data_IF_956423726881
#
_entry.id   IF_956423726881
#
_cell.length_a   1.000
_cell.length_b   1.000
_cell.length_c   1.000
_cell.angle_alpha   90.00
_cell.angle_beta   90.00
_cell.angle_gamma   90.00
#
_symmetry.space_group_name_H-M   'P 1'
#
loop_
_entity.id
_entity.type
_entity.pdbx_description
1 polymer ?
#
# COMPACT_ATOMS: atom_id res chain seq x y z
N UNK A 1 17.90 0.32 -14.27
CA UNK A 1 17.38 -0.31 -13.43
C UNK A 1 15.98 -0.71 -12.93
N UNK A 2 15.46 -1.64 -13.08
CA UNK A 2 13.80 -2.06 -13.21
C UNK A 2 13.98 -2.25 -11.40
N UNK A 3 13.92 -1.01 -10.56
CA UNK A 3 13.53 -0.73 -9.32
C UNK A 3 12.49 -1.63 -8.99
N UNK A 4 12.98 -2.39 -8.26
CA UNK A 4 11.51 -3.94 -7.91
C UNK A 4 11.38 -2.99 -6.37
N UNK A 5 9.53 -2.94 -5.96
CA UNK A 5 9.29 -1.89 -4.71
C UNK A 5 7.84 -2.91 -4.55
N UNK A 6 7.87 -2.61 -3.29
CA UNK A 6 6.37 -3.73 -2.63
C UNK A 6 5.08 -2.46 -3.57
N UNK A 7 5.71 -1.10 -3.99
CA UNK A 7 4.64 -0.49 -4.43
C UNK A 7 4.32 -1.04 -6.26
N UNK A 8 5.73 -1.28 -6.43
CA UNK A 8 5.12 -1.64 -8.06
C UNK A 8 4.63 -3.54 -8.00
N UNK A 9 4.68 -4.25 -6.92
CA UNK A 9 4.24 -5.66 -6.57
C UNK A 9 2.84 -5.02 -6.46
N UNK A 10 2.34 -4.37 -5.43
CA UNK A 10 1.02 -3.69 -5.11
C UNK A 10 0.22 -3.27 -6.62
N UNK A 11 1.10 -2.55 -7.27
CA UNK A 11 0.28 -2.52 -8.65
C UNK A 11 0.09 -3.30 -9.49
N UNK A 12 0.91 -4.25 -9.84
CA UNK A 12 0.95 -5.68 -10.77
C UNK A 12 -0.16 -6.41 -10.26
N UNK A 13 -0.46 -6.77 -8.76
CA UNK A 13 -1.34 -7.85 -8.48
C UNK A 13 -2.72 -6.87 -8.66
N UNK A 14 -2.91 -5.50 -8.43
CA UNK A 14 -4.01 -5.46 -8.10
C UNK A 14 -4.65 -4.84 -6.78
N UNK A 15 -4.42 -5.59 -6.09
CA UNK A 15 -5.02 -6.20 -4.48
C UNK A 15 -3.99 -5.54 -3.54
N UNK A 16 -4.93 -5.39 -2.69
CA UNK A 16 -4.27 -4.89 -1.23
C UNK A 16 -3.61 -5.76 -0.55
N UNK A 17 -2.07 -5.13 0.68
CA UNK A 17 -1.32 -6.08 0.58
C UNK A 17 -1.23 -5.56 2.04
N UNK A 18 -1.16 -6.67 3.30
CA UNK A 18 -1.04 -6.43 4.59
C UNK A 18 0.13 -7.76 4.83
N UNK A 19 1.33 -6.79 5.72
CA UNK A 19 2.61 -7.43 5.97
C UNK A 19 3.09 -7.13 7.40
N UNK A 20 2.46 -8.12 8.09
CA UNK A 20 2.24 -7.90 9.72
C UNK A 20 4.03 -7.52 9.82
N UNK A 21 5.35 -8.39 9.53
CA UNK A 21 6.39 -8.68 9.78
C UNK A 21 6.51 -8.31 8.45
N UNK A 22 7.86 -7.28 7.90
CA UNK A 22 8.44 -6.59 6.97
C UNK A 22 9.68 -8.64 6.57
N UNK A 23 9.73 -8.80 7.65
CA UNK A 23 10.91 -10.61 7.45
C UNK A 23 10.13 -11.12 6.52
N UNK A 24 8.98 -11.43 6.97
CA UNK A 24 7.78 -12.22 6.33
C UNK A 24 7.67 -12.20 4.63
N UNK A 25 7.43 -10.58 4.69
CA UNK A 25 7.59 -10.01 3.01
C UNK A 25 8.76 -10.13 2.49
N UNK A 26 9.89 -9.92 2.93
CA UNK A 26 11.13 -10.15 2.14
C UNK A 26 11.33 -11.93 1.76
N UNK A 27 11.25 -12.60 2.71
CA UNK A 27 11.49 -14.36 2.35
C UNK A 27 10.74 -14.19 1.24
N UNK A 28 8.64 -13.86 0.92
CA UNK A 28 7.93 -14.32 0.51
C UNK A 28 8.24 -13.17 -1.44
N UNK A 29 9.47 -12.73 -1.38
CA UNK A 29 9.86 -11.44 -2.37
C UNK A 29 8.39 -10.08 -2.74
N UNK A 30 7.90 -10.24 -1.70
CA UNK A 30 6.89 -8.84 -1.88
C UNK A 30 7.45 -7.59 -1.33
N UNK A 31 8.45 -7.55 -0.13
CA UNK A 31 8.90 -6.61 0.50
C UNK A 31 10.41 -6.52 -0.40
N UNK A 32 11.07 -5.40 -0.30
CA UNK A 32 12.24 -5.21 -0.63
C UNK A 32 13.04 -4.06 0.37
N UNK A 33 13.94 -4.79 0.74
CA UNK A 33 14.54 -4.03 1.71
C UNK A 33 15.15 -2.38 1.20
N UNK A 34 14.66 -1.80 2.02
CA UNK A 34 15.18 -0.15 2.29
C UNK A 34 15.85 0.19 2.87
N UNK A 35 17.38 1.37 2.94
CA UNK A 35 18.12 1.31 4.19
C UNK A 35 17.58 1.61 5.93
N UNK A 36 16.32 2.17 5.54
CA UNK A 36 15.50 2.44 6.70
C UNK A 36 15.17 1.08 7.59
N UNK A 37 14.45 0.25 6.64
CA UNK A 37 14.33 -1.02 6.93
C UNK A 37 15.57 -1.91 7.58
N UNK A 38 16.59 -1.74 6.83
CA UNK A 38 18.34 -2.13 7.33
C UNK A 38 18.89 -1.51 8.53
N UNK A 39 18.18 -0.45 9.30
CA UNK A 39 18.50 -0.04 10.54
C UNK A 39 17.81 -0.68 11.21
N UNK A 40 16.31 -1.17 11.61
CA UNK A 40 15.53 -1.32 12.70
C UNK A 40 15.28 -2.93 12.47
N UNK A 41 15.62 -3.36 11.07
CA UNK A 41 14.93 -4.86 11.29
C UNK A 41 13.76 -5.09 11.80
N UNK A 42 12.44 -4.40 11.66
CA UNK A 42 11.59 -4.94 12.06
C UNK A 42 10.54 -3.57 11.33
N UNK A 43 9.41 -3.96 11.43
CA UNK A 43 8.20 -3.10 11.02
C UNK A 43 6.94 -4.07 9.77
N UNK A 44 6.07 -3.04 9.69
CA UNK A 44 4.97 -3.54 9.18
C UNK A 44 4.58 -2.91 7.91
N UNK A 45 3.85 -3.13 7.41
CA UNK A 45 3.43 -2.49 5.62
C UNK A 45 1.92 -2.85 5.22
N UNK A 46 1.53 -1.58 5.07
CA UNK A 46 0.23 -1.97 4.27
C UNK A 46 0.57 -0.87 2.82
N UNK A 47 -0.46 -1.48 1.80
CA UNK A 47 -0.29 -0.90 0.30
C UNK A 47 -1.45 -1.25 -0.38
N UNK A 48 -1.93 -0.16 -0.83
CA UNK A 48 -3.34 -0.66 -1.70
C UNK A 48 -2.88 0.44 -3.40
N UNK A 49 -3.41 -0.52 -4.12
CA UNK A 49 -3.31 0.09 -5.45
C UNK A 49 -4.46 0.68 -5.92
N UNK A 50 -4.90 2.32 -5.71
CA UNK A 50 -6.41 2.68 -6.79
C UNK A 50 -6.09 3.13 -7.59
N UNK A 51 -6.70 2.64 -8.73
CA UNK A 51 -7.24 3.07 -9.98
C UNK A 51 -8.38 3.92 -9.88
N UNK A 52 -8.14 4.91 -10.78
CA UNK A 52 -9.60 6.20 -11.16
C UNK A 52 -9.71 6.06 -12.97
N UNK A 53 -10.69 5.57 -13.35
CA UNK A 53 -10.70 5.94 -14.45
C UNK A 53 -12.08 6.83 -14.85
N UNK A 54 -11.70 7.83 -15.74
CA UNK A 54 -12.65 8.68 -16.02
C UNK A 54 -12.45 9.33 -17.56
N UNK A 55 -13.57 8.93 -18.10
CA UNK A 55 -12.96 9.19 -19.65
C UNK A 55 -11.96 8.45 -20.66
N UNK A 56 -11.96 7.47 -20.54
CA UNK A 56 -10.75 6.73 -21.13
C UNK A 56 -9.26 7.23 -20.59
N UNK A 57 -8.89 8.35 -19.27
CA UNK A 57 -7.97 8.35 -18.89
C UNK A 57 -7.78 7.52 -17.52
N UNK A 58 -6.58 6.80 -16.93
CA UNK A 58 -6.66 6.22 -16.06
C UNK A 58 -5.79 6.92 -14.53
N UNK A 59 -5.57 7.15 -14.18
CA UNK A 59 -5.20 7.80 -12.78
C UNK A 59 -4.83 6.82 -11.73
N UNK A 60 -3.66 6.13 -11.66
CA UNK A 60 -3.20 5.58 -10.84
C UNK A 60 -2.53 5.92 -9.57
N UNK A 61 -2.88 5.18 -8.71
CA UNK A 61 -2.40 5.92 -7.09
C UNK A 61 -2.11 4.81 -6.65
N UNK A 62 -0.70 4.90 -5.41
CA UNK A 62 -0.55 3.76 -4.77
C UNK A 62 0.13 4.44 -3.27
N UNK A 63 -1.06 3.92 -2.19
CA UNK A 63 -1.04 3.91 -1.19
C UNK A 63 -0.63 2.97 -0.30
N UNK A 64 0.52 3.72 0.48
CA UNK A 64 1.23 2.94 1.52
C UNK A 64 1.53 3.58 2.89
N UNK A 65 1.02 2.51 3.78
CA UNK A 65 1.96 2.91 5.27
C UNK A 65 2.74 1.85 5.74
N UNK A 66 3.82 2.40 6.08
CA UNK A 66 4.68 1.71 6.30
C UNK A 66 5.86 2.16 8.08
N UNK A 67 5.59 0.68 8.65
CA UNK A 67 6.33 0.94 10.05
C UNK A 67 7.74 0.67 10.03
N UNK A 68 8.61 1.48 10.99
CA UNK A 68 9.70 0.77 10.93
C UNK A 68 10.22 1.10 12.28
N UNK A 69 10.66 -0.36 12.80
CA UNK A 69 10.96 -0.44 14.48
C UNK A 69 10.25 -1.09 15.20
N UNK A 70 9.22 -0.74 14.99
CA UNK A 70 7.60 -1.21 15.71
C UNK A 70 6.49 -2.51 14.72
N UNK A 71 6.07 -3.04 15.29
CA UNK A 71 5.22 -3.68 14.50
C UNK A 71 3.80 -3.38 14.42
N UNK A 72 2.46 -3.37 14.13
CA UNK A 72 1.11 -3.17 13.76
C UNK A 72 0.32 -4.13 14.61
N UNK A 73 0.85 -5.13 14.69
CA UNK A 73 -0.34 -6.28 15.42
C UNK A 73 1.22 -7.10 15.86
N UNK A 74 0.69 -8.24 16.34
CA UNK A 74 1.29 -9.87 16.98
C UNK A 74 1.52 -10.52 15.19
N UNK A 75 2.52 -10.28 14.87
CA UNK A 75 2.80 -11.50 13.62
C UNK A 75 2.16 -12.57 13.65
N UNK A 76 1.77 -13.46 14.58
CA UNK A 76 1.54 -14.78 14.88
C UNK A 76 0.19 -14.75 15.33
N UNK A 77 -0.39 -13.87 15.83
CA UNK A 77 -1.80 -13.40 15.83
C UNK A 77 -2.53 -13.18 14.62
N UNK A 78 -3.05 -14.08 13.94
CA UNK A 78 -3.82 -13.95 13.14
C UNK A 78 -4.77 -13.34 12.82
N UNK A 79 -5.73 -13.49 14.20
CA UNK A 79 -6.99 -12.44 14.19
C UNK A 79 -6.75 -11.34 14.82
N UNK A 80 -5.60 -10.80 15.32
CA UNK A 80 -5.21 -9.22 15.83
C UNK A 80 -4.67 -8.80 14.04
N UNK A 81 -3.95 -9.80 13.28
CA UNK A 81 -4.05 -9.32 11.85
C UNK A 81 -4.60 -8.89 10.70
N UNK A 82 -5.58 -9.64 10.68
CA UNK A 82 -6.67 -9.59 10.31
C UNK A 82 -7.85 -8.61 10.77
N UNK A 83 -7.82 -8.13 12.01
CA UNK A 83 -8.58 -7.24 12.42
C UNK A 83 -7.51 -5.35 11.97
N UNK A 84 -6.47 -5.74 12.27
CA UNK A 84 -5.66 -4.56 11.87
C UNK A 84 -5.89 -4.38 10.14
N UNK A 85 -5.38 -5.33 9.50
CA UNK A 85 -6.21 -5.15 7.97
C UNK A 85 -7.03 -4.58 7.88
N UNK A 86 -8.21 -5.07 8.22
CA UNK A 86 -9.99 -4.41 8.45
C UNK A 86 -9.25 -3.00 8.41
N UNK A 87 -9.37 -2.44 9.46
CA UNK A 87 -8.64 -0.90 9.75
C UNK A 87 -8.16 -0.34 8.27
N UNK A 88 -7.18 -1.12 8.28
CA UNK A 88 -5.84 -0.13 7.16
C UNK A 88 -7.16 0.21 6.03
N UNK A 89 -8.18 -1.28 5.50
CA UNK A 89 -9.01 -1.24 4.21
C UNK A 89 -9.86 -0.63 4.51
N UNK A 90 -10.68 -0.22 5.70
CA UNK A 90 -11.48 0.92 5.78
C UNK A 90 -10.86 2.56 6.11
N UNK A 91 -9.78 3.03 6.18
CA UNK A 91 -9.01 3.72 6.16
C UNK A 91 -8.75 4.23 4.49
N UNK A 92 -8.23 3.28 4.21
CA UNK A 92 -7.80 3.33 2.33
C UNK A 92 -8.85 3.60 1.56
N UNK A 93 -10.22 3.27 1.86
CA UNK A 93 -11.24 3.32 1.46
C UNK A 93 -12.19 5.07 1.08
N UNK A 94 -11.92 5.73 2.17
CA UNK A 94 -12.04 6.44 2.46
C UNK A 94 -10.39 7.90 2.06
N UNK A 95 -9.84 7.19 1.37
CA UNK A 95 -8.46 8.24 0.95
C UNK A 95 -8.63 8.03 -0.65
N UNK A 96 -9.32 6.53 -0.85
CA UNK A 96 -9.79 6.34 -2.22
C UNK A 96 -10.80 7.12 -2.74
N UNK A 97 -12.03 7.56 -2.34
CA UNK A 97 -13.46 8.09 -2.42
C UNK A 97 -12.42 9.53 -2.60
N UNK A 98 -11.19 10.48 -2.01
CA UNK A 98 -10.40 11.38 -2.10
C UNK A 98 -9.78 11.41 -3.00
N UNK A 99 -9.34 10.63 -3.66
CA UNK A 99 -8.35 9.91 -4.64
C UNK A 99 -9.79 9.82 -5.69
N UNK A 100 -10.59 9.90 -5.84
CA UNK A 100 -11.71 10.17 -7.03
C UNK A 100 -11.88 11.57 -7.71
N UNK A 101 -12.32 11.98 -5.88
CA UNK A 101 -12.57 13.51 -5.95
C UNK A 101 -11.36 14.46 -6.77
N UNK A 102 -9.76 14.05 -6.42
CA UNK A 102 -9.41 15.35 -6.76
C UNK A 102 -9.06 14.10 -8.07
N UNK A 103 -8.85 12.90 -9.07
CA UNK A 103 -8.68 12.82 -10.09
C UNK A 103 -9.64 13.41 -10.88
N UNK A 104 -11.50 13.65 -10.72
CA UNK A 104 -11.88 14.11 -10.91
C UNK A 104 -11.85 16.17 -11.49
N UNK A 105 -11.34 16.60 -10.67
CA UNK A 105 -10.98 17.78 -9.99
C UNK A 105 -9.38 17.64 -11.38
N UNK A 106 -8.85 17.05 -11.02
CA UNK A 106 -7.36 17.24 -12.25
C UNK A 106 -8.36 16.79 -13.39
N UNK A 107 -9.10 16.30 -13.79
CA UNK A 107 -9.67 16.02 -15.24
C UNK A 107 -10.40 17.04 -15.77
N UNK A 108 -10.74 17.64 -15.29
CA UNK A 108 -11.98 19.31 -15.36
C UNK A 108 -10.93 20.34 -15.41
N UNK A 109 -9.70 20.43 -14.96
CA UNK A 109 -8.49 21.55 -14.87
C UNK A 109 -7.45 21.13 -15.87
N UNK A 110 -7.86 19.89 -16.61
CA UNK A 110 -6.46 19.95 -17.20
C UNK A 110 -7.16 19.77 -18.82
N UNK A 111 -8.60 19.97 -18.89
CA UNK A 111 -9.08 20.96 -19.99
C UNK A 111 -8.64 19.80 -21.31
N UNK A 112 -9.24 18.29 -21.20
CA UNK A 112 -9.15 17.10 -22.03
C UNK A 112 -7.93 16.50 -21.56
#
# INVERSE_FOLDING_TARGET
MTSNSTAKYCYNNGESIFIPDLRKGIKEGIFYESERYNRRKSGSLYCKPVRVEIDNKSYIYIFTIVIYGELLCTPYDLDECNATEKIFDQISDRIELELYLNSMKKYRESGR
#
